data_IF_643020664064
#
_entry.id   IF_643020664064
#
_cell.length_a   1.000
_cell.length_b   1.000
_cell.length_c   1.000
_cell.angle_alpha   90.00
_cell.angle_beta   90.00
_cell.angle_gamma   90.00
#
_symmetry.space_group_name_H-M   'P 1'
#
loop_
_entity.id
_entity.type
_entity.pdbx_description
1 polymer ?
#
# COMPACT_ATOMS: atom_id res chain seq x y z
N UNK A 1 -14.46 12.16 -5.54
CA UNK A 1 -13.62 11.78 -4.25
C UNK A 1 -14.22 9.76 -4.26
N UNK A 2 -13.25 9.03 -4.88
CA UNK A 2 -13.39 7.62 -4.99
C UNK A 2 -13.01 6.89 -3.73
N UNK A 3 -13.10 6.34 -2.78
CA UNK A 3 -12.46 5.50 -1.92
C UNK A 3 -13.07 4.08 -1.97
N UNK A 4 -11.83 3.49 -1.70
CA UNK A 4 -11.77 1.78 -1.20
C UNK A 4 -10.67 1.31 0.08
N UNK A 5 -12.14 0.51 0.70
CA UNK A 5 -11.44 -0.49 1.84
C UNK A 5 -10.78 -0.66 2.00
N UNK A 6 -9.55 -1.41 1.28
CA UNK A 6 -8.53 -1.87 0.77
C UNK A 6 -8.49 -3.60 0.76
N UNK A 7 -10.16 -3.82 1.04
CA UNK A 7 -10.71 -5.71 1.28
C UNK A 7 -10.58 -6.30 -0.45
N UNK A 8 -9.64 -6.12 -1.11
CA UNK A 8 -9.82 -7.02 -2.74
C UNK A 8 -9.47 -8.26 -2.31
N UNK A 9 -10.22 -9.38 -1.86
CA UNK A 9 -10.39 -10.72 -1.85
C UNK A 9 -9.62 -11.33 -3.68
N UNK A 10 -8.81 -11.22 -3.38
CA UNK A 10 -8.92 -12.86 -5.14
C UNK A 10 -10.17 -13.42 -5.50
N UNK A 11 -10.96 -13.44 -6.44
CA UNK A 11 -11.41 -14.69 -6.13
C UNK A 11 -10.90 -15.85 -6.41
N UNK A 12 -11.01 -16.58 -5.01
CA UNK A 12 -10.69 -18.14 -5.38
C UNK A 12 -10.95 -18.99 -6.15
N UNK A 13 -9.74 -20.25 -6.75
CA UNK A 13 -11.25 -21.02 -7.50
C UNK A 13 -11.92 -21.24 -7.14
N UNK A 14 -13.29 -21.60 -7.83
CA UNK A 14 -14.50 -21.52 -7.30
C UNK A 14 -14.71 -23.59 -6.54
N UNK A 15 -14.46 -23.34 -4.81
CA UNK A 15 -14.70 -25.06 -4.99
C UNK A 15 -15.88 -25.55 -4.87
N UNK A 16 -15.77 -26.51 -6.03
CA UNK A 16 -17.47 -27.48 -6.46
C UNK A 16 -17.75 -27.53 -4.88
N UNK A 17 -19.12 -27.42 -5.09
CA UNK A 17 -20.45 -27.47 -3.92
C UNK A 17 -20.73 -28.98 -4.49
N UNK A 18 -20.25 -29.83 -2.97
CA UNK A 18 -21.16 -31.17 -3.25
C UNK A 18 -19.93 -32.52 -2.30
N UNK A 19 -20.51 -32.13 -0.71
CA UNK A 19 -20.52 -32.72 0.18
C UNK A 19 -21.54 -33.35 1.28
N UNK A 20 -21.93 -34.45 1.47
CA UNK A 20 -22.98 -34.75 2.64
C UNK A 20 -22.89 -34.19 3.90
N UNK A 21 -23.69 -33.73 4.10
CA UNK A 21 -23.51 -33.41 5.91
C UNK A 21 -23.34 -34.74 6.46
N UNK A 22 -22.20 -35.43 7.35
CA UNK A 22 -21.89 -35.97 8.01
C UNK A 22 -22.19 -35.77 9.50
N UNK A 23 -22.94 -36.48 10.37
CA UNK A 23 -23.55 -36.57 11.84
C UNK A 23 -22.17 -36.35 12.72
N UNK A 24 -22.17 -35.76 13.46
CA UNK A 24 -21.88 -35.51 14.36
C UNK A 24 -21.94 -36.64 15.67
N UNK A 25 -20.76 -37.49 16.10
CA UNK A 25 -21.44 -38.15 17.38
C UNK A 25 -21.35 -37.30 18.46
N UNK A 26 -21.81 -38.08 20.04
CA UNK A 26 -21.75 -37.05 21.07
C UNK A 26 -20.62 -37.24 21.75
N UNK A 27 -20.29 -36.36 22.65
CA UNK A 27 -19.08 -36.29 23.31
C UNK A 27 -18.69 -37.44 24.37
N UNK A 28 -18.80 -38.47 24.89
CA UNK A 28 -18.09 -39.64 25.50
C UNK A 28 -16.89 -38.55 26.63
N UNK A 29 -17.15 -38.55 27.70
CA UNK A 29 -16.21 -37.96 29.15
C UNK A 29 -15.39 -39.32 29.15
N UNK A 30 -14.38 -39.43 28.13
CA UNK A 30 -12.90 -40.41 28.32
C UNK A 30 -11.70 -39.89 29.41
N UNK A 31 -11.11 -40.32 30.41
CA UNK A 31 -9.79 -40.23 30.97
C UNK A 31 -8.70 -39.96 29.92
N UNK A 32 -7.84 -39.75 30.70
CA UNK A 32 -6.83 -39.02 29.70
C UNK A 32 -5.76 -40.13 30.31
N UNK A 33 -5.16 -41.12 29.83
CA UNK A 33 -3.99 -41.78 30.27
C UNK A 33 -2.70 -40.50 30.46
N UNK A 34 -1.88 -40.81 31.38
CA UNK A 34 -0.63 -40.30 31.17
C UNK A 34 0.37 -41.28 30.78
N UNK A 35 1.32 -40.61 29.44
CA UNK A 35 2.08 -41.76 28.89
C UNK A 35 2.85 -41.43 27.66
N UNK A 36 4.22 -40.90 27.81
CA UNK A 36 4.86 -40.92 26.91
C UNK A 36 5.52 -39.82 26.10
N UNK A 37 5.75 -38.94 25.95
CA UNK A 37 6.91 -38.32 25.05
C UNK A 37 7.51 -38.89 23.86
N UNK A 38 7.07 -38.87 22.30
CA UNK A 38 7.81 -39.56 21.23
C UNK A 38 8.94 -38.98 21.32
N UNK A 39 10.26 -39.58 20.62
CA UNK A 39 11.37 -39.09 20.45
C UNK A 39 11.51 -37.75 19.57
N UNK A 40 12.26 -37.07 20.35
CA UNK A 40 13.26 -35.81 18.79
C UNK A 40 13.77 -36.33 17.80
N UNK A 41 13.16 -36.36 17.06
CA UNK A 41 13.43 -36.64 15.60
C UNK A 41 13.86 -35.40 14.88
N UNK A 42 15.71 -35.89 14.35
CA UNK A 42 16.26 -34.54 14.31
C UNK A 42 15.56 -33.93 13.07
N UNK A 43 15.61 -32.25 13.05
CA UNK A 43 15.36 -31.56 11.80
C UNK A 43 16.09 -32.00 10.83
N UNK A 44 15.55 -31.88 9.80
CA UNK A 44 16.19 -31.59 7.97
C UNK A 44 17.15 -30.14 8.68
N UNK A 45 18.36 -30.09 7.91
CA UNK A 45 19.06 -29.24 7.73
C UNK A 45 18.30 -27.89 7.58
N UNK A 46 17.63 -26.91 8.01
CA UNK A 46 17.40 -26.00 7.40
C UNK A 46 18.68 -25.74 5.80
N UNK A 47 18.18 -25.30 4.96
CA UNK A 47 18.85 -24.84 3.72
C UNK A 47 19.27 -22.98 4.03
N UNK A 48 19.78 -22.65 4.07
CA UNK A 48 20.62 -21.19 4.23
C UNK A 48 20.24 -20.38 2.95
N UNK A 49 18.90 -20.31 2.64
CA UNK A 49 18.55 -19.28 1.75
C UNK A 49 18.53 -18.08 2.17
N UNK A 50 19.41 -17.32 2.07
CA UNK A 50 19.12 -16.06 1.94
C UNK A 50 17.64 -15.17 1.68
N UNK A 51 17.05 -15.06 2.69
CA UNK A 51 15.76 -14.35 2.87
C UNK A 51 16.40 -12.98 2.29
N UNK A 52 15.42 -12.64 1.01
CA UNK A 52 15.96 -11.26 0.73
C UNK A 52 15.42 -10.19 2.08
N UNK A 53 16.56 -9.56 2.12
CA UNK A 53 16.31 -8.31 3.27
C UNK A 53 15.65 -7.10 2.67
N UNK A 54 14.34 -7.21 2.52
CA UNK A 54 13.61 -6.14 2.00
C UNK A 54 12.27 -5.94 2.50
N UNK A 55 11.76 -4.93 2.95
CA UNK A 55 10.61 -4.50 3.37
C UNK A 55 8.79 -5.65 2.92
N UNK A 56 7.95 -5.36 3.29
CA UNK A 56 6.74 -5.45 3.00
C UNK A 56 6.74 -5.63 1.61
N UNK A 57 7.30 -6.85 0.78
CA UNK A 57 7.07 -7.02 -0.62
C UNK A 57 5.88 -7.47 -0.87
N UNK A 58 4.91 -7.08 -0.70
CA UNK A 58 3.43 -7.07 -1.31
C UNK A 58 4.05 -7.65 -2.62
N UNK A 59 3.00 -8.76 -3.13
CA UNK A 59 3.01 -10.16 -4.37
C UNK A 59 3.17 -9.07 -5.27
N UNK A 60 3.81 -9.48 -6.51
CA UNK A 60 3.52 -9.00 -8.04
C UNK A 60 2.06 -8.74 -8.09
N UNK A 61 1.22 -7.21 -8.50
CA UNK A 61 0.35 -7.47 -8.90
C UNK A 61 -1.00 -7.01 -8.24
N UNK A 62 -0.45 -6.87 -6.66
CA UNK A 62 -1.66 -7.34 -5.80
C UNK A 62 -2.61 -5.92 -5.87
N UNK A 63 -1.90 -5.10 -6.33
CA UNK A 63 -2.95 -4.18 -6.73
C UNK A 63 -3.91 -3.57 -8.23
N UNK A 64 -3.13 -4.96 -8.80
CA UNK A 64 -3.65 -5.07 -9.98
C UNK A 64 -5.97 -4.64 -10.06
N UNK A 65 -6.55 -5.64 -8.95
CA UNK A 65 -7.71 -5.46 -9.32
C UNK A 65 -8.33 -4.10 -8.84
N UNK A 66 -8.00 -3.32 -8.04
CA UNK A 66 -8.76 -2.30 -7.78
C UNK A 66 -7.55 -1.19 -8.88
N UNK A 67 -6.78 -1.20 -9.30
CA UNK A 67 -6.22 -0.45 -10.31
C UNK A 67 -7.17 -0.93 -11.96
N UNK A 68 -7.59 -1.71 -11.83
CA UNK A 68 -7.79 -2.15 -13.09
C UNK A 68 -9.94 -1.68 -12.96
N UNK A 69 -10.26 -1.58 -11.91
CA UNK A 69 -11.63 -1.21 -11.22
C UNK A 69 -11.42 0.51 -11.50
N UNK A 70 -10.72 1.28 -10.87
CA UNK A 70 -10.08 2.45 -10.62
C UNK A 70 -10.03 2.69 -12.15
N UNK A 71 -9.41 2.27 -13.05
CA UNK A 71 -9.02 2.77 -14.27
C UNK A 71 -10.55 2.93 -15.21
N UNK A 72 -10.83 1.34 -15.32
CA UNK A 72 -11.56 1.27 -16.02
C UNK A 72 -13.27 1.01 -16.04
N UNK A 73 -13.76 1.40 -15.05
CA UNK A 73 -14.78 1.49 -14.55
C UNK A 73 -15.22 2.80 -13.93
N UNK A 74 -14.48 3.38 -12.42
CA UNK A 74 -14.66 4.27 -11.74
C UNK A 74 -14.65 5.57 -12.32
N UNK A 75 -13.23 5.63 -12.93
CA UNK A 75 -13.17 7.40 -13.92
C UNK A 75 -13.79 7.40 -14.95
N UNK A 76 -13.49 6.39 -15.63
CA UNK A 76 -14.78 6.65 -16.85
C UNK A 76 -16.34 6.99 -16.73
N UNK A 77 -16.83 6.16 -15.23
CA UNK A 77 -17.92 6.61 -15.18
C UNK A 77 -18.26 7.61 -14.10
N UNK A 78 -17.19 8.21 -13.55
CA UNK A 78 -17.07 9.92 -12.87
C UNK A 78 -16.81 11.22 -13.92
N UNK A 79 -16.24 10.70 -15.01
CA UNK A 79 -16.08 11.69 -15.93
C UNK A 79 -17.11 11.74 -16.85
N UNK A 80 -17.72 10.87 -17.64
CA UNK A 80 -19.44 10.77 -18.09
C UNK A 80 -20.67 11.60 -16.89
N UNK A 81 -20.55 11.15 -15.52
CA UNK A 81 -21.54 11.57 -14.86
C UNK A 81 -21.49 12.98 -14.26
N UNK A 82 -20.03 13.62 -14.06
CA UNK A 82 -20.02 14.85 -13.04
C UNK A 82 -18.94 15.73 -14.18
N UNK A 83 -19.14 17.23 -13.80
CA UNK A 83 -18.25 18.19 -14.93
C UNK A 83 -16.50 17.90 -14.37
N UNK A 84 -15.83 17.04 -14.50
CA UNK A 84 -14.15 16.88 -14.19
C UNK A 84 -13.65 17.65 -15.54
N UNK A 85 -12.31 17.79 -15.29
CA UNK A 85 -11.71 18.14 -16.17
C UNK A 85 -10.77 16.39 -16.97
N UNK A 86 -10.84 15.87 -17.58
CA UNK A 86 -10.46 14.52 -17.89
C UNK A 86 -9.59 14.37 -18.13
N UNK A 87 -8.30 14.73 -17.60
CA UNK A 87 -6.98 14.85 -17.93
C UNK A 87 -6.05 14.27 -16.85
N UNK A 88 -4.95 13.78 -17.35
CA UNK A 88 -3.66 13.57 -15.75
C UNK A 88 -3.63 14.50 -15.40
N UNK A 89 -3.20 15.65 -15.70
CA UNK A 89 -2.98 16.95 -15.33
C UNK A 89 -3.98 16.81 -13.77
N UNK A 90 -4.77 17.26 -14.08
CA UNK A 90 -6.45 17.96 -13.42
C UNK A 90 -6.64 16.05 -12.26
N UNK A 91 -6.37 15.34 -12.58
CA UNK A 91 -6.35 13.91 -11.56
C UNK A 91 -4.86 13.31 -10.58
N UNK A 92 -5.30 13.31 -9.32
CA UNK A 92 -4.50 13.47 -8.42
C UNK A 92 -4.91 11.69 -7.66
N UNK A 93 -4.06 10.57 -6.88
CA UNK A 93 -4.26 9.85 -5.89
C UNK A 93 -3.28 9.63 -4.94
N UNK A 94 -4.51 9.41 -3.87
CA UNK A 94 -4.08 9.64 -2.63
C UNK A 94 -4.73 8.40 -1.95
N UNK A 95 -3.52 8.50 -0.76
CA UNK A 95 -3.96 6.49 -0.09
C UNK A 95 -3.12 6.64 1.44
N UNK A 96 -3.71 6.15 2.11
CA UNK A 96 -3.21 6.20 3.77
C UNK A 96 -2.30 4.44 3.94
N UNK A 97 -1.78 4.65 4.93
CA UNK A 97 -1.12 2.50 5.25
C UNK A 97 -0.79 2.44 4.03
N UNK A 98 -1.75 1.03 3.69
CA UNK A 98 -1.66 -0.18 2.59
C UNK A 98 -2.26 0.78 1.00
N UNK A 99 -2.90 1.75 1.58
CA UNK A 99 -3.67 2.69 0.18
C UNK A 99 -2.78 3.42 -0.22
N UNK A 100 -1.62 4.44 0.64
CA UNK A 100 -0.70 4.64 0.38
C UNK A 100 0.06 3.69 -0.85
N UNK A 101 0.93 2.69 -0.10
CA UNK A 101 1.26 1.97 -0.90
C UNK A 101 0.75 1.53 -2.57
N UNK A 102 -0.08 1.18 -2.61
CA UNK A 102 -1.59 1.54 -3.65
C UNK A 102 -1.36 2.71 -4.62
N UNK A 103 -0.96 3.54 -4.11
CA UNK A 103 -1.14 5.17 -4.77
C UNK A 103 0.34 4.70 -5.55
N UNK A 104 1.31 4.87 -5.00
CA UNK A 104 2.95 4.38 -5.15
C UNK A 104 2.39 3.32 -6.37
N UNK A 105 2.09 2.03 -5.92
CA UNK A 105 2.15 1.34 -7.34
C UNK A 105 0.85 1.63 -8.49
N UNK A 106 -0.09 1.79 -8.29
CA UNK A 106 -0.94 2.21 -9.32
C UNK A 106 -0.38 3.52 -10.32
N UNK A 107 0.19 4.26 -9.53
CA UNK A 107 0.26 5.78 -10.16
C UNK A 107 1.64 6.00 -11.03
N UNK A 108 2.84 4.71 -10.68
CA UNK A 108 4.32 4.40 -11.27
C UNK A 108 3.51 3.69 -12.34
N UNK A 109 2.94 2.38 -12.13
CA UNK A 109 2.49 1.62 -13.73
C UNK A 109 1.35 2.64 -14.36
N UNK A 110 0.91 3.39 -13.98
CA UNK A 110 -0.15 4.24 -14.92
C UNK A 110 -0.02 5.79 -14.86
N UNK A 111 1.45 6.33 -15.27
CA UNK A 111 1.54 7.44 -15.06
C UNK A 111 0.61 8.51 -16.37
N UNK A 112 0.21 7.78 -17.34
CA UNK A 112 -0.69 8.28 -18.46
C UNK A 112 -2.23 8.64 -17.74
N UNK A 113 -2.40 8.41 -16.17
CA UNK A 113 -3.86 8.32 -15.69
C UNK A 113 -3.82 9.63 -14.47
N UNK A 114 -2.64 9.37 -13.77
CA UNK A 114 -2.22 10.84 -12.52
C UNK A 114 -0.99 11.20 -12.35
N UNK A 115 -0.82 12.62 -12.48
CA UNK A 115 -0.17 13.47 -11.98
C UNK A 115 0.59 13.94 -10.70
N UNK A 116 -0.61 13.70 -10.02
CA UNK A 116 -0.33 14.47 -8.87
C UNK A 116 -0.94 13.34 -7.33
N UNK A 117 0.45 12.83 -6.73
CA UNK A 117 0.35 11.49 -5.54
C UNK A 117 0.59 12.05 -4.02
N UNK A 118 -0.81 11.52 -3.02
CA UNK A 118 -0.80 11.62 -1.67
C UNK A 118 -0.13 10.69 -1.07
N UNK A 119 0.53 10.32 -0.34
CA UNK A 119 1.44 8.93 0.38
C UNK A 119 1.24 9.41 1.47
N UNK A 120 -0.15 8.82 2.23
CA UNK A 120 -0.04 8.62 4.04
C UNK A 120 0.51 7.92 4.73
N UNK A 121 1.40 8.05 5.56
CA UNK A 121 1.94 6.82 5.87
C UNK A 121 2.05 5.67 5.43
N UNK A 122 2.43 5.20 4.22
CA UNK A 122 2.11 4.28 3.20
C UNK A 122 3.23 3.96 2.44
N UNK A 123 4.58 4.80 2.91
CA UNK A 123 5.60 4.46 1.60
C UNK A 123 6.52 5.89 1.61
N UNK A 124 7.04 6.13 0.29
CA UNK A 124 7.71 7.24 -0.64
C UNK A 124 7.61 6.57 -1.95
N UNK A 125 7.84 7.78 -2.68
CA UNK A 125 8.62 7.80 -4.50
C UNK A 125 10.21 7.97 -4.31
N UNK A 126 10.63 7.13 -4.81
CA UNK A 126 12.35 7.09 -4.67
C UNK A 126 12.97 8.04 -5.92
N UNK A 127 13.94 8.34 -5.70
CA UNK A 127 14.65 8.91 -6.97
C UNK A 127 14.71 7.76 -8.01
N UNK A 128 14.90 6.69 -8.02
CA UNK A 128 14.95 5.34 -8.75
C UNK A 128 13.99 4.86 -9.21
N UNK A 129 12.56 5.20 -8.73
CA UNK A 129 11.25 5.17 -9.20
C UNK A 129 11.55 5.91 -10.40
N UNK A 130 11.86 6.98 -10.05
CA UNK A 130 11.67 8.05 -11.33
C UNK A 130 12.40 7.74 -12.78
N UNK A 131 13.67 7.56 -12.33
CA UNK A 131 14.86 6.90 -13.04
C UNK A 131 14.21 5.86 -14.38
N UNK A 132 13.78 4.70 -13.04
CA UNK A 132 13.47 3.67 -13.89
C UNK A 132 12.06 3.82 -14.80
N UNK A 133 10.91 5.02 -14.55
CA UNK A 133 9.77 4.81 -15.13
C UNK A 133 10.19 6.51 -15.85
N UNK A 134 11.03 6.76 -17.16
CA UNK A 134 11.20 8.12 -17.11
C UNK A 134 9.45 9.00 -17.72
N UNK A 135 8.68 8.17 -18.10
CA UNK A 135 7.06 8.90 -18.46
C UNK A 135 6.42 9.29 -17.10
N UNK A 136 7.01 8.64 -15.96
CA UNK A 136 6.12 8.57 -14.50
C UNK A 136 6.92 9.65 -14.00
N UNK A 137 7.91 10.26 -14.20
CA UNK A 137 9.12 11.07 -13.90
C UNK A 137 8.35 12.72 -14.52
N UNK A 138 8.48 12.67 -16.34
CA UNK A 138 8.00 13.92 -16.88
C UNK A 138 6.35 14.31 -16.77
N UNK A 139 5.70 13.04 -16.25
CA UNK A 139 3.99 13.42 -16.34
C UNK A 139 3.60 14.14 -14.74
N UNK A 140 4.85 13.72 -13.97
CA UNK A 140 4.78 13.99 -12.51
C UNK A 140 4.45 15.68 -12.05
N UNK A 141 3.91 15.95 -11.41
CA UNK A 141 3.15 17.63 -11.21
C UNK A 141 3.47 17.66 -9.34
N UNK A 142 3.27 16.68 -8.96
CA UNK A 142 3.24 16.56 -7.07
C UNK A 142 3.20 15.39 -6.80
N UNK A 143 4.56 15.12 -5.63
CA UNK A 143 4.73 14.02 -4.84
C UNK A 143 4.30 15.01 -3.54
N UNK A 144 3.38 14.03 -2.49
CA UNK A 144 3.18 14.53 -1.35
C UNK A 144 3.26 13.39 0.17
N UNK A 145 4.26 13.59 0.74
CA UNK A 145 4.70 12.51 1.54
C UNK A 145 4.24 13.12 3.13
N UNK A 146 3.64 11.91 3.80
CA UNK A 146 3.12 12.39 5.04
C UNK A 146 3.58 11.44 6.05
N UNK A 147 3.51 11.44 7.46
CA UNK A 147 3.78 10.62 8.35
C UNK A 147 3.10 11.66 10.01
N UNK A 148 3.07 10.81 10.70
CA UNK A 148 2.72 11.15 12.57
C UNK A 148 4.16 11.03 12.87
N UNK A 149 4.60 12.23 13.84
CA UNK A 149 5.76 12.37 14.14
C UNK A 149 6.32 11.29 15.24
N UNK A 150 5.06 10.73 16.00
CA UNK A 150 5.52 9.40 16.65
C UNK A 150 5.19 8.15 16.20
N UNK A 151 4.96 8.32 14.77
CA UNK A 151 4.98 7.28 14.17
C UNK A 151 6.80 7.02 13.29
N UNK A 152 7.43 8.27 13.38
CA UNK A 152 8.83 8.46 13.09
C UNK A 152 9.71 7.70 14.11
N UNK A 153 9.27 8.30 15.24
CA UNK A 153 9.86 7.96 16.50
C UNK A 153 10.09 7.15 16.45
N UNK A 154 8.97 5.77 16.12
CA UNK A 154 8.68 4.31 16.32
C UNK A 154 9.19 3.43 15.28
N UNK A 155 9.68 4.06 13.81
CA UNK A 155 10.59 3.68 12.77
C UNK A 155 11.58 3.13 12.60
N UNK A 156 11.98 2.82 13.79
CA UNK A 156 13.59 2.49 14.32
C UNK A 156 13.71 1.34 14.11
N UNK A 157 12.61 0.25 13.72
CA UNK A 157 13.06 -0.88 13.85
C UNK A 157 11.13 -1.57 12.56
N UNK A 158 11.53 -1.25 11.23
CA UNK A 158 10.87 -2.64 10.52
C UNK A 158 9.71 -2.20 9.51
N UNK A 159 9.54 -1.04 8.97
CA UNK A 159 8.42 -0.85 7.71
C UNK A 159 9.03 -0.04 6.86
N UNK A 160 10.14 -0.66 5.50
CA UNK A 160 10.59 -0.40 4.50
C UNK A 160 11.70 -1.02 4.28
N UNK A 161 12.53 -0.59 3.80
CA UNK A 161 13.87 -1.01 3.16
C UNK A 161 15.26 -0.27 4.18
N UNK A 162 14.71 0.42 5.36
CA UNK A 162 15.52 0.90 6.26
C UNK A 162 15.79 2.40 5.75
N UNK A 163 15.40 3.31 4.57
CA UNK A 163 15.40 4.41 4.31
C UNK A 163 14.62 5.40 5.38
N UNK A 164 15.24 7.01 5.41
CA UNK A 164 13.57 7.43 6.19
C UNK A 164 13.18 7.57 4.97
N UNK A 165 11.82 8.43 4.80
CA UNK A 165 10.77 8.56 4.24
C UNK A 165 11.29 10.41 3.88
N UNK A 166 11.63 11.37 4.74
CA UNK A 166 11.68 12.60 4.87
C UNK A 166 13.15 12.45 4.18
N UNK A 167 14.22 11.41 4.02
CA UNK A 167 15.59 11.86 3.31
C UNK A 167 15.26 11.46 1.83
N UNK A 168 14.68 10.23 1.65
CA UNK A 168 14.00 9.82 0.27
C UNK A 168 13.21 11.12 -0.47
N UNK A 169 11.91 11.47 0.31
CA UNK A 169 11.74 13.20 -0.37
C UNK A 169 12.00 14.23 -0.77
N UNK A 170 13.34 14.58 0.11
CA UNK A 170 13.93 15.26 -0.27
C UNK A 170 14.32 15.32 -1.01
N UNK A 171 15.75 14.72 -1.19
CA UNK A 171 16.34 13.49 -2.68
C UNK A 171 15.84 14.15 -3.77
N UNK A 172 14.27 13.60 -4.02
CA UNK A 172 13.45 13.65 -4.57
C UNK A 172 13.53 14.98 -5.09
N UNK A 173 13.04 15.97 -4.17
CA UNK A 173 12.85 17.37 -4.60
C UNK A 173 14.46 17.92 -5.13
N UNK A 174 15.24 17.39 -4.68
CA UNK A 174 16.62 17.73 -5.01
C UNK A 174 16.73 17.13 -6.89
N UNK A 175 16.19 16.58 -6.95
CA UNK A 175 16.27 15.76 -8.59
C UNK A 175 15.69 16.53 -9.65
N UNK A 176 14.63 17.70 -8.98
CA UNK A 176 13.74 18.80 -9.24
C UNK A 176 12.08 18.20 -9.86
N UNK A 177 11.93 17.04 -8.83
CA UNK A 177 10.57 16.84 -9.01
C UNK A 177 9.97 17.31 -7.73
N UNK A 178 8.76 18.38 -7.82
CA UNK A 178 7.29 19.09 -6.92
C UNK A 178 7.56 18.23 -5.70
N UNK A 179 8.45 17.82 -4.62
CA UNK A 179 8.19 17.02 -3.54
C UNK A 179 8.12 17.41 -2.63
N UNK A 180 6.89 16.95 -1.25
CA UNK A 180 6.93 17.56 -0.32
C UNK A 180 6.89 16.43 1.01
N UNK A 181 7.84 16.50 2.04
CA UNK A 181 7.31 15.97 3.42
C UNK A 181 6.38 16.48 4.31
N UNK A 182 5.66 15.85 4.80
CA UNK A 182 4.86 16.36 5.78
C UNK A 182 5.00 15.87 7.10
N UNK A 183 5.34 16.43 8.40
CA UNK A 183 4.70 15.66 9.68
C UNK A 183 4.07 16.12 10.20
N UNK A 184 2.97 14.86 10.68
CA UNK A 184 1.76 15.79 11.59
C UNK A 184 2.35 15.54 12.95
N UNK A 185 1.82 16.54 13.76
CA UNK A 185 2.85 16.71 14.77
C UNK A 185 2.06 16.31 16.04
N UNK A 186 2.85 15.35 16.95
CA UNK A 186 1.72 14.71 17.95
C UNK A 186 0.88 13.47 17.49
N UNK A 187 1.40 13.17 16.51
CA UNK A 187 0.23 11.79 16.20
C UNK A 187 1.05 10.39 15.65
N UNK A 188 0.43 9.56 15.76
CA UNK A 188 1.10 7.53 14.84
C UNK A 188 -0.05 7.58 14.03
N UNK A 189 0.59 6.59 13.46
CA UNK A 189 -0.68 5.60 12.38
C UNK A 189 -1.85 5.77 12.63
N UNK A 190 -2.61 6.90 12.52
CA UNK A 190 -4.17 7.36 12.85
C UNK A 190 -4.79 8.43 12.14
N UNK A 191 -6.19 8.31 11.92
CA UNK A 191 -6.99 9.32 11.86
C UNK A 191 -6.47 10.44 11.42
N UNK A 192 -6.32 10.74 12.95
CA UNK A 192 -5.46 12.44 13.06
C UNK A 192 -4.32 13.14 11.80
N UNK A 193 -3.22 12.06 11.82
CA UNK A 193 -2.64 12.14 11.15
C UNK A 193 -2.76 12.58 10.10
N UNK A 194 -3.21 11.34 9.25
CA UNK A 194 -3.88 11.59 7.61
C UNK A 194 -5.20 12.46 7.49
N UNK A 195 -5.82 12.83 7.92
CA UNK A 195 -7.13 13.92 7.63
C UNK A 195 -5.73 15.41 7.62
N UNK A 196 -4.71 15.80 8.50
CA UNK A 196 -4.06 16.86 8.87
C UNK A 196 -3.17 16.80 7.32
N UNK A 197 -3.29 15.75 6.68
CA UNK A 197 -2.18 15.39 5.67
C UNK A 197 -2.52 15.83 4.28
N UNK A 198 -4.27 15.54 4.31
CA UNK A 198 -5.17 15.58 3.40
C UNK A 198 -5.45 16.84 3.07
N UNK A 199 -5.38 17.56 4.12
CA UNK A 199 -5.68 18.90 4.31
C UNK A 199 -4.49 19.70 3.70
N UNK A 200 -3.42 19.38 3.90
CA UNK A 200 -2.07 20.11 3.65
C UNK A 200 -1.85 19.76 1.86
N UNK A 201 -2.29 18.65 1.39
CA UNK A 201 -2.08 17.64 0.35
C UNK A 201 -2.90 19.04 -0.31
N UNK A 202 -4.28 19.14 -0.52
CA UNK A 202 -5.49 19.54 -1.03
C UNK A 202 -4.84 20.69 -1.40
N UNK A 203 -4.76 21.57 -0.55
CA UNK A 203 -3.83 22.86 -0.49
C UNK A 203 -3.16 23.25 -2.22
N UNK A 204 -2.21 22.04 -2.50
CA UNK A 204 -0.82 22.20 -3.47
C UNK A 204 -1.81 21.64 -4.27
N UNK A 205 -3.07 21.40 -4.68
CA UNK A 205 -3.14 20.12 -5.86
C UNK A 205 -3.67 21.50 -6.81
N UNK A 206 -2.87 21.49 -8.14
CA UNK A 206 -3.98 22.10 -9.07
C UNK A 206 -3.36 23.46 -9.20
N UNK A 207 -2.08 23.41 -8.66
CA UNK A 207 -1.38 25.48 -8.79
C UNK A 207 -0.66 25.17 -10.09
#
# INVERSE_FOLDING_TARGET
IVMDSGSWTRPGPAMGRGGPQGQRPPMGMGQRPQGQRPPQGQRPPQGQGQRPRGGFGMPSGWADGFANTLIKDCIPYIDSHFRTIADNKHRAMAGLSMGGMQTKSITVAHPEVFSSLGIFSGGTITVDDTKNNPEFAKGLQLVFVSFGSRELENRVQGFGDGTDPKVETEELAKSGVNAHFYVSPGTAHEWQSWRRALYQFAQLLFK
#
